data_IF_287246865810
#
_entry.id   IF_287246865810
#
_cell.length_a   1.000
_cell.length_b   1.000
_cell.length_c   1.000
_cell.angle_alpha   90.00
_cell.angle_beta   90.00
_cell.angle_gamma   90.00
#
_symmetry.space_group_name_H-M   'P 1'
#
loop_
_entity.id
_entity.type
_entity.pdbx_description
1 polymer ?
#
# COMPACT_ATOMS: atom_id res chain seq x y z
N UNK A 1 -7.01 28.52 -12.99
CA UNK A 1 -5.61 28.50 -13.07
C UNK A 1 -4.63 27.87 -12.81
N UNK A 2 -4.11 27.25 -14.15
CA UNK A 2 -2.90 25.97 -14.26
C UNK A 2 -1.51 26.72 -13.90
N UNK A 3 -1.84 25.77 -12.60
CA UNK A 3 -0.19 25.94 -11.89
C UNK A 3 0.60 24.77 -12.68
N UNK A 4 1.56 24.53 -12.75
CA UNK A 4 2.26 23.18 -13.22
C UNK A 4 1.86 22.34 -12.96
N UNK A 5 1.56 21.22 -13.74
CA UNK A 5 0.89 20.18 -13.67
C UNK A 5 1.76 18.81 -13.18
N UNK A 6 1.61 19.22 -11.81
CA UNK A 6 2.88 17.94 -11.21
C UNK A 6 2.22 16.59 -11.42
N UNK A 7 3.29 15.86 -12.53
CA UNK A 7 3.06 14.40 -13.36
C UNK A 7 3.45 13.41 -12.33
N UNK A 8 2.31 12.50 -11.64
CA UNK A 8 2.36 11.32 -10.87
C UNK A 8 4.17 10.54 -11.52
N UNK A 9 4.30 10.54 -12.98
CA UNK A 9 5.25 9.60 -13.48
C UNK A 9 6.56 10.19 -13.27
N UNK A 10 7.01 11.21 -12.59
CA UNK A 10 8.32 11.89 -12.58
C UNK A 10 8.31 11.82 -10.75
N UNK A 11 8.40 10.57 -10.37
CA UNK A 11 8.44 10.23 -8.48
C UNK A 11 9.64 11.38 -8.14
N UNK A 12 10.34 11.98 -8.65
CA UNK A 12 12.17 12.91 -8.26
C UNK A 12 11.54 14.25 -7.78
N UNK A 13 10.21 14.56 -8.46
CA UNK A 13 9.68 15.75 -8.28
C UNK A 13 8.94 15.36 -7.07
N UNK A 14 8.21 14.73 -6.98
CA UNK A 14 7.31 14.41 -5.78
C UNK A 14 7.94 14.37 -4.45
N UNK A 15 9.41 14.08 -4.26
CA UNK A 15 9.98 13.51 -2.99
C UNK A 15 10.50 14.65 -2.06
N UNK A 16 9.81 16.48 -2.75
CA UNK A 16 9.91 16.76 -1.80
C UNK A 16 8.51 18.22 -1.41
N UNK A 17 7.86 17.14 -1.98
CA UNK A 17 5.82 17.65 -1.64
C UNK A 17 5.98 18.07 0.07
N UNK A 18 4.80 18.87 0.04
CA UNK A 18 3.90 18.25 1.44
C UNK A 18 3.67 16.96 1.51
N UNK A 19 3.08 16.65 2.80
CA UNK A 19 2.50 15.11 3.02
C UNK A 19 1.77 15.36 2.70
N UNK A 20 0.64 16.50 2.33
CA UNK A 20 -0.58 15.85 2.30
C UNK A 20 -1.17 16.51 0.72
N UNK A 21 -0.07 16.89 0.18
CA UNK A 21 -0.07 16.95 -1.43
C UNK A 21 0.18 16.29 -2.24
N UNK A 22 1.67 15.19 -1.63
CA UNK A 22 1.47 13.80 -1.44
C UNK A 22 1.19 12.75 -2.17
N UNK A 23 0.27 12.72 -0.61
CA UNK A 23 -0.54 11.97 -0.94
C UNK A 23 -1.81 12.08 -1.66
N UNK A 24 -2.35 13.26 -1.91
CA UNK A 24 -3.59 13.40 -2.59
C UNK A 24 -2.98 12.87 -4.46
N UNK A 25 -1.92 13.32 -4.17
CA UNK A 25 -1.38 12.85 -6.25
C UNK A 25 -1.37 11.54 -5.86
N UNK A 26 -0.72 10.48 -5.17
CA UNK A 26 -0.45 9.02 -5.17
C UNK A 26 -1.64 8.86 -4.97
N UNK A 27 -2.74 9.29 -4.24
CA UNK A 27 -3.93 8.42 -4.09
C UNK A 27 -4.80 8.57 -5.23
N UNK A 28 -4.73 9.68 -5.84
CA UNK A 28 -5.36 9.97 -7.33
C UNK A 28 -5.03 8.89 -8.54
N UNK A 29 -3.82 9.03 -8.54
CA UNK A 29 -2.95 7.60 -9.42
C UNK A 29 -3.28 6.45 -8.97
N UNK A 30 -3.35 6.00 -7.84
CA UNK A 30 -3.60 4.94 -7.79
C UNK A 30 -4.96 4.21 -7.26
N UNK A 31 -6.45 5.31 -7.39
CA UNK A 31 -7.48 4.58 -6.82
C UNK A 31 -8.53 6.30 -6.94
N UNK A 32 -8.77 5.85 -8.22
CA UNK A 32 -10.09 7.45 -8.49
C UNK A 32 -11.06 7.79 -8.02
N UNK A 33 -11.71 6.23 -7.03
CA UNK A 33 -12.85 6.52 -6.12
C UNK A 33 -12.44 6.93 -4.53
N UNK A 34 -10.95 6.38 -4.09
CA UNK A 34 -10.81 6.67 -2.95
C UNK A 34 -10.41 8.25 -2.66
N UNK A 35 -9.44 8.37 -3.78
CA UNK A 35 -8.94 9.83 -3.66
C UNK A 35 -10.22 10.52 -3.75
N UNK A 36 -11.66 10.47 -4.26
CA UNK A 36 -12.74 11.74 -3.65
C UNK A 36 -13.40 11.10 -2.12
N UNK A 37 -13.42 9.35 -1.69
CA UNK A 37 -13.66 9.73 -0.29
C UNK A 37 -12.52 9.81 1.27
N UNK A 38 -12.03 9.66 0.86
CA UNK A 38 -10.31 10.02 1.83
C UNK A 38 -10.48 11.06 2.29
N UNK A 39 -10.17 12.71 1.07
CA UNK A 39 -10.74 13.86 1.30
C UNK A 39 -11.56 14.10 2.49
N UNK A 40 -12.99 13.38 2.51
CA UNK A 40 -14.14 13.71 3.21
C UNK A 40 -13.85 13.51 4.38
N UNK A 41 -12.81 12.69 5.15
CA UNK A 41 -13.07 12.44 6.61
C UNK A 41 -12.50 13.74 7.01
N UNK A 42 -12.52 13.42 8.51
CA UNK A 42 -11.56 14.47 9.64
C UNK A 42 -10.40 14.85 9.13
N UNK A 43 -9.98 16.03 9.93
CA UNK A 43 -8.34 16.36 8.98
C UNK A 43 -7.51 15.44 10.02
N UNK A 44 -8.04 15.12 11.01
CA UNK A 44 -7.19 14.17 11.93
C UNK A 44 -7.57 12.35 11.34
N UNK A 45 -7.80 12.14 10.75
CA UNK A 45 -7.89 10.82 10.50
C UNK A 45 -7.72 11.02 8.80
N UNK A 46 -7.53 11.52 7.81
CA UNK A 46 -7.57 11.90 6.81
C UNK A 46 -5.71 11.35 6.23
N UNK A 47 -5.00 11.92 7.17
CA UNK A 47 -3.63 11.73 7.04
C UNK A 47 -3.64 10.18 6.72
N UNK A 48 -3.51 9.45 8.19
CA UNK A 48 -3.80 8.22 8.47
C UNK A 48 -4.38 7.46 7.89
N UNK A 49 -5.38 7.51 7.47
CA UNK A 49 -5.80 6.58 6.55
C UNK A 49 -5.60 6.88 5.31
N UNK A 50 -5.44 8.34 4.43
CA UNK A 50 -4.51 8.02 3.69
C UNK A 50 -2.95 7.31 3.32
N UNK A 51 -2.37 7.13 4.05
CA UNK A 51 -1.43 6.61 4.09
C UNK A 51 -1.67 5.23 3.90
N UNK A 52 -2.71 4.69 5.08
CA UNK A 52 -2.95 3.02 5.15
C UNK A 52 -3.19 2.58 3.58
N UNK A 53 -4.11 3.24 2.88
CA UNK A 53 -4.50 3.36 1.61
C UNK A 53 -3.41 2.80 0.94
N UNK A 54 -2.52 3.61 0.81
CA UNK A 54 -1.02 3.57 0.37
C UNK A 54 -0.26 2.66 0.08
N UNK A 55 -0.06 1.99 1.79
CA UNK A 55 0.62 0.87 2.30
C UNK A 55 -0.07 -0.41 1.84
N UNK A 56 -1.53 -0.56 2.02
CA UNK A 56 -2.17 -1.48 1.39
C UNK A 56 -2.22 -2.01 -0.65
N UNK A 57 -1.81 -0.46 -1.52
CA UNK A 57 -1.88 -0.75 -2.69
C UNK A 57 -0.47 -1.31 -2.89
N UNK A 58 0.70 -1.12 -2.46
CA UNK A 58 2.22 -1.36 -2.19
C UNK A 58 1.97 -2.69 -1.76
N UNK A 59 1.34 -3.48 -0.86
CA UNK A 59 1.14 -4.89 -0.92
C UNK A 59 0.70 -5.60 -2.21
N UNK A 60 -0.46 -4.98 -2.63
CA UNK A 60 -1.32 -5.58 -3.53
C UNK A 60 -0.12 -5.31 -4.99
N UNK A 61 0.63 -4.59 -5.37
CA UNK A 61 1.20 -4.13 -6.58
C UNK A 61 2.56 -5.28 -6.27
N UNK A 62 3.24 -5.64 -5.28
CA UNK A 62 3.91 -6.48 -4.98
C UNK A 62 3.61 -8.13 -5.12
N UNK A 63 1.89 -7.94 -4.38
CA UNK A 63 1.39 -9.38 -4.89
C UNK A 63 1.07 -9.70 -6.47
N UNK A 64 0.33 -8.60 -7.02
CA UNK A 64 -0.16 -8.55 -8.37
C UNK A 64 1.36 -8.57 -9.60
N UNK A 65 2.19 -8.33 -9.30
CA UNK A 65 2.76 -8.35 -10.20
C UNK A 65 3.48 -9.50 -10.74
N UNK A 66 3.45 -9.54 -12.43
CA UNK A 66 3.46 -11.10 -12.65
C UNK A 66 5.36 -11.25 -13.12
N UNK A 67 6.46 -10.33 -13.38
CA UNK A 67 7.14 -10.32 -12.96
C UNK A 67 7.98 -10.78 -12.14
N UNK A 68 7.62 -10.78 -10.41
CA UNK A 68 8.23 -11.20 -9.44
C UNK A 68 7.20 -12.87 -9.50
N UNK A 69 8.32 -13.83 -9.20
CA UNK A 69 7.93 -15.10 -9.08
C UNK A 69 7.55 -15.47 -7.19
N UNK A 70 6.96 -17.00 -6.58
CA UNK A 70 6.42 -16.64 -5.64
C UNK A 70 7.88 -16.46 -4.64
N UNK A 71 8.74 -16.79 -4.37
CA UNK A 71 9.82 -16.52 -3.87
C UNK A 71 10.29 -14.64 -3.67
N UNK A 72 10.36 -14.54 -4.47
CA UNK A 72 10.67 -13.03 -4.73
C UNK A 72 9.57 -12.31 -3.75
N UNK A 73 8.10 -12.54 -3.93
CA UNK A 73 6.99 -11.90 -3.75
C UNK A 73 6.65 -12.00 -2.14
N UNK A 74 6.78 -13.40 -1.65
CA UNK A 74 7.77 -13.66 -0.42
C UNK A 74 8.57 -13.00 0.38
N UNK A 75 9.30 -12.42 -0.37
CA UNK A 75 10.77 -11.73 0.09
C UNK A 75 10.34 -10.09 0.17
N UNK A 76 9.67 -10.09 -0.69
CA UNK A 76 9.37 -8.67 -0.45
C UNK A 76 8.34 -8.17 0.09
N UNK A 77 7.18 -9.19 0.30
CA UNK A 77 6.36 -9.12 1.51
C UNK A 77 6.71 -8.67 2.46
N UNK A 78 7.47 -9.79 2.97
CA UNK A 78 8.10 -10.00 4.73
C UNK A 78 8.80 -8.84 4.85
N UNK A 79 10.01 -8.55 3.93
CA UNK A 79 10.96 -7.29 4.07
C UNK A 79 10.05 -6.03 4.48
N UNK A 80 9.04 -5.86 3.80
CA UNK A 80 7.81 -4.72 3.38
C UNK A 80 7.33 -4.62 5.35
N UNK A 81 6.63 -6.05 6.08
CA UNK A 81 6.50 -5.71 6.93
C UNK A 81 7.13 -5.25 7.79
N UNK A 82 8.37 -5.29 7.81
CA UNK A 82 9.37 -5.12 8.72
C UNK A 82 9.75 -3.56 8.52
N UNK A 83 9.66 -3.31 7.57
CA UNK A 83 9.68 -1.90 6.89
C UNK A 83 8.28 -1.05 7.94
N UNK A 84 7.61 -1.02 7.40
CA UNK A 84 6.98 -0.35 7.89
C UNK A 84 6.46 -0.63 9.33
N UNK A 85 7.01 -1.89 10.39
CA UNK A 85 7.11 -1.65 11.85
C UNK A 85 8.49 -0.97 12.15
N UNK A 86 9.34 -0.75 11.21
CA UNK A 86 10.57 -0.42 12.05
C UNK A 86 11.17 1.30 11.85
N UNK A 87 10.38 1.42 10.46
CA UNK A 87 10.70 2.42 9.78
C UNK A 87 12.46 2.49 9.13
N UNK A 88 12.99 0.98 8.99
CA UNK A 88 13.93 1.73 8.06
C UNK A 88 14.35 0.46 7.01
N UNK A 89 15.10 0.70 6.04
CA UNK A 89 15.45 0.15 5.21
C UNK A 89 14.40 0.33 3.70
N UNK A 90 13.89 1.65 3.97
CA UNK A 90 12.84 1.50 2.98
C UNK A 90 13.28 2.40 1.78
N UNK A 91 14.36 2.78 1.41
CA UNK A 91 15.34 3.48 0.75
C UNK A 91 15.83 2.16 -0.39
N UNK A 92 16.46 1.22 -0.03
CA UNK A 92 17.42 0.15 -0.25
C UNK A 92 16.22 -0.88 -0.79
N UNK A 93 15.14 -0.80 -0.01
CA UNK A 93 13.41 -1.82 -0.52
C UNK A 93 13.73 -1.19 -1.78
N UNK A 94 13.26 -0.09 -1.89
CA UNK A 94 12.52 0.71 -2.91
C UNK A 94 13.16 0.77 -4.42
N UNK A 95 14.70 0.43 -4.01
CA UNK A 95 15.75 0.71 -5.33
C UNK A 95 16.11 -1.02 -5.84
N UNK A 96 15.67 -1.77 -4.97
CA UNK A 96 15.66 -3.07 -5.08
C UNK A 96 14.32 -3.74 -5.83
N UNK A 97 13.06 -3.27 -5.69
CA UNK A 97 11.83 -3.66 -5.90
C UNK A 97 11.90 -3.03 -7.37
N UNK A 98 11.73 -1.91 -7.69
CA UNK A 98 11.41 -1.00 -8.59
C UNK A 98 11.78 -1.52 -10.25
N UNK A 99 12.84 -1.97 -9.94
CA UNK A 99 13.57 -2.17 -11.16
C UNK A 99 12.76 -3.46 -11.75
N UNK A 100 12.11 -4.07 -10.81
CA UNK A 100 11.67 -5.91 -11.08
C UNK A 100 10.04 -5.72 -11.88
N UNK A 101 9.28 -4.27 -11.69
CA UNK A 101 8.01 -4.38 -12.02
C UNK A 101 7.72 -4.44 -12.84
N UNK A 102 7.30 -5.10 -13.79
CA UNK A 102 6.91 -5.10 -15.52
C UNK A 102 6.41 -3.71 -16.04
N UNK A 103 5.92 -3.31 -17.46
CA UNK A 103 5.54 -2.46 -17.98
C UNK A 103 3.98 -2.96 -17.95
N UNK A 104 3.33 -4.20 -17.03
CA UNK A 104 1.79 -4.42 -17.31
C UNK A 104 1.35 -3.46 -15.88
N UNK A 105 2.76 -3.48 -14.83
CA UNK A 105 2.34 -2.09 -13.74
C UNK A 105 1.88 -0.51 -14.21
N UNK A 106 0.83 -0.40 -13.13
CA UNK A 106 0.62 0.93 -14.20
C UNK A 106 1.37 2.01 -13.57
N UNK A 107 1.85 3.22 -14.37
CA UNK A 107 2.41 3.95 -14.11
C UNK A 107 2.68 4.87 -12.67
N UNK A 108 1.48 4.87 -12.23
CA UNK A 108 1.18 5.37 -10.90
C UNK A 108 1.61 4.45 -9.60
N UNK A 109 1.31 3.25 -10.02
CA UNK A 109 1.88 2.53 -8.91
C UNK A 109 3.55 2.39 -8.88
N UNK A 110 4.20 2.11 -10.48
CA UNK A 110 5.62 2.56 -10.34
C UNK A 110 6.22 3.76 -9.56
N UNK A 111 5.61 4.56 -9.75
CA UNK A 111 5.62 6.03 -8.93
C UNK A 111 5.65 5.81 -7.57
N UNK A 112 4.68 4.98 -7.34
CA UNK A 112 4.32 4.77 -5.82
C UNK A 112 5.49 3.56 -5.11
N UNK A 113 6.14 2.72 -5.64
CA UNK A 113 7.11 1.87 -5.31
C UNK A 113 8.52 2.86 -5.03
N UNK A 114 8.56 3.75 -6.50
CA UNK A 114 9.46 5.06 -5.93
C UNK A 114 9.57 5.30 -4.68
N UNK A 115 8.44 5.99 -4.06
CA UNK A 115 7.95 6.73 -3.32
C UNK A 115 7.82 5.97 -1.42
N UNK A 116 7.78 4.50 -1.68
CA UNK A 116 7.92 4.20 -0.29
C UNK A 116 8.44 4.69 0.63
N UNK A 117 9.96 5.79 0.28
CA UNK A 117 10.54 5.96 1.75
C UNK A 117 10.06 7.06 2.10
N UNK A 118 9.02 7.81 0.84
CA UNK A 118 8.03 8.95 1.71
C UNK A 118 7.14 8.44 2.33
N UNK A 119 6.34 7.36 2.30
CA UNK A 119 5.06 6.92 2.61
C UNK A 119 5.51 6.12 3.89
N UNK A 120 6.48 6.01 3.81
CA UNK A 120 7.02 5.38 5.53
C UNK A 120 7.81 6.06 6.47
N UNK A 121 7.91 7.12 5.92
CA UNK A 121 8.66 8.43 6.82
C UNK A 121 7.20 9.29 6.89
N UNK A 122 6.42 9.23 5.84
CA UNK A 122 5.06 9.91 6.83
C UNK A 122 4.27 8.77 7.68
N UNK A 123 4.69 7.59 7.76
CA UNK A 123 3.86 6.51 8.44
C UNK A 123 4.57 6.27 10.23
N UNK A 124 5.59 6.66 9.75
CA UNK A 124 6.19 6.98 11.37
C UNK A 124 6.10 8.21 12.19
N UNK A 125 5.22 9.44 11.33
CA UNK A 125 4.72 10.41 11.77
C UNK A 125 3.79 10.09 13.21
N UNK A 126 3.14 9.44 12.77
CA UNK A 126 2.05 8.82 13.23
C UNK A 126 2.38 8.39 14.48
N UNK A 127 1.21 8.10 15.64
CA UNK A 127 1.33 7.76 17.02
C UNK A 127 1.32 6.32 16.93
N UNK A 128 1.76 5.70 18.13
CA UNK A 128 2.41 4.57 18.23
C UNK A 128 0.99 3.36 17.68
N UNK A 129 -0.25 3.82 18.00
CA UNK A 129 -1.25 2.70 18.03
C UNK A 129 -1.81 2.66 16.77
N UNK A 130 -1.53 4.03 15.95
CA UNK A 130 -1.95 4.22 14.66
C UNK A 130 -0.88 3.28 13.65
N UNK A 131 0.78 3.79 13.81
CA UNK A 131 1.40 2.64 13.33
C UNK A 131 1.34 1.39 13.71
N UNK A 132 0.86 0.54 14.93
CA UNK A 132 0.43 -0.48 14.90
C UNK A 132 -0.69 -0.97 14.43
N UNK A 133 -1.69 -0.16 13.90
CA UNK A 133 -2.86 -0.45 13.19
C UNK A 133 -2.39 -0.55 12.29
N UNK A 134 -1.82 0.24 11.23
CA UNK A 134 -1.19 -0.21 10.09
C UNK A 134 -0.16 -1.40 9.67
N UNK A 135 0.92 -1.34 10.07
CA UNK A 135 1.94 -2.98 10.44
C UNK A 135 0.77 -3.87 10.74
N UNK A 136 0.03 -3.86 11.96
CA UNK A 136 -0.96 -4.99 11.79
C UNK A 136 -1.73 -5.47 10.35
N UNK A 137 -2.23 -4.52 9.83
CA UNK A 137 -3.28 -4.60 8.56
C UNK A 137 -2.26 -5.31 7.45
N UNK A 138 -0.93 -4.19 6.73
CA UNK A 138 -0.18 -4.93 6.09
C UNK A 138 0.02 -6.12 6.65
N UNK A 139 0.85 -6.45 7.48
CA UNK A 139 0.99 -8.06 7.83
C UNK A 139 0.20 -9.00 7.72
N UNK A 140 -1.30 -9.11 7.87
CA UNK A 140 -1.96 -9.56 7.57
C UNK A 140 -2.19 -10.27 6.21
N UNK A 141 -2.16 -9.01 5.31
CA UNK A 141 -2.50 -8.81 3.79
C UNK A 141 -1.50 -9.71 3.27
N UNK A 142 -0.05 -8.68 3.46
CA UNK A 142 1.37 -9.99 3.08
C UNK A 142 1.39 -11.10 3.50
N UNK A 143 0.58 -11.98 4.44
CA UNK A 143 1.26 -12.94 4.89
C UNK A 143 -0.46 -14.05 4.17
N UNK A 144 -1.04 -12.90 4.09
CA UNK A 144 -2.99 -14.05 3.82
C UNK A 144 -2.54 -14.16 2.56
N UNK A 145 -2.51 -13.00 1.63
CA UNK A 145 -2.72 -13.13 -0.17
C UNK A 145 -1.91 -14.16 -0.75
N UNK A 146 -0.66 -14.29 -0.39
CA UNK A 146 0.11 -15.50 -0.91
C UNK A 146 -0.35 -17.09 -0.91
N UNK A 147 -1.18 -17.39 -0.09
CA UNK A 147 -1.84 -18.55 0.38
C UNK A 147 -2.99 -19.01 -1.01
N UNK A 148 -3.53 -17.96 -1.58
CA UNK A 148 -4.58 -18.08 -2.43
C UNK A 148 -3.75 -17.90 -3.90
N UNK A 149 -2.68 -17.06 -4.15
CA UNK A 149 -2.17 -16.84 -5.60
C UNK A 149 -1.95 -18.14 -5.38
N UNK A 150 -1.17 -18.93 -4.42
CA UNK A 150 -0.56 -20.49 -4.96
C UNK A 150 -1.52 -21.21 -5.09
N UNK A 151 -3.06 -21.38 -5.04
CA UNK A 151 -4.01 -21.81 -5.64
C UNK A 151 -4.64 -21.54 -7.51
N UNK A 152 -4.56 -22.61 -8.09
CA UNK A 152 -5.49 -22.29 -9.11
C UNK A 152 -6.90 -21.96 -8.86
N UNK A 153 -6.72 -21.13 -9.19
CA UNK A 153 -8.31 -19.69 -8.96
C UNK A 153 -8.97 -19.97 -10.27
N UNK A 154 -8.47 -20.42 -11.26
CA UNK A 154 -9.57 -20.40 -12.51
C UNK A 154 -10.66 -21.17 -12.33
N UNK A 155 -11.12 -21.73 -11.15
CA UNK A 155 -12.36 -22.42 -10.64
C UNK A 155 -12.87 -21.69 -9.69
N UNK A 156 -12.50 -20.97 -9.26
CA UNK A 156 -12.83 -19.81 -8.12
C UNK A 156 -11.93 -20.83 -6.59
N UNK A 157 -12.14 -20.62 -5.72
CA UNK A 157 -11.96 -20.36 -4.37
C UNK A 157 -12.90 -22.10 -4.00
N UNK A 158 -12.37 -23.33 -3.55
CA UNK A 158 -12.98 -24.33 -3.67
C UNK A 158 -14.39 -24.42 -2.19
N UNK A 159 -14.35 -23.53 -1.10
CA UNK A 159 -15.46 -23.79 -0.34
C UNK A 159 -15.39 -22.47 0.22
N UNK A 160 -16.87 -22.05 0.42
CA UNK A 160 -17.72 -20.72 1.32
C UNK A 160 -16.30 -20.63 2.32
N UNK A 161 -15.60 -21.44 3.03
CA UNK A 161 -14.90 -20.84 4.14
C UNK A 161 -13.50 -20.65 3.31
N UNK A 162 -13.26 -20.91 2.31
CA UNK A 162 -11.79 -20.76 1.70
C UNK A 162 -12.63 -18.73 0.77
N UNK A 163 -13.54 -18.90 0.75
CA UNK A 163 -14.05 -17.36 0.21
C UNK A 163 -13.69 -16.41 1.85
N UNK A 164 -14.30 -16.75 2.36
CA UNK A 164 -14.47 -16.22 3.87
C UNK A 164 -13.34 -15.39 4.34
N UNK A 165 -11.93 -16.61 4.33
CA UNK A 165 -11.04 -16.51 4.15
C UNK A 165 -10.19 -15.35 3.56
N UNK A 166 -10.51 -15.56 2.34
CA UNK A 166 -9.66 -14.72 0.85
C UNK A 166 -10.19 -13.11 1.13
N UNK A 167 -11.34 -13.22 1.32
CA UNK A 167 -12.13 -11.88 1.49
C UNK A 167 -11.70 -11.30 2.90
N UNK A 168 -11.53 -11.65 3.73
CA UNK A 168 -10.95 -11.17 5.14
C UNK A 168 -9.67 -10.42 5.08
N UNK A 169 -8.52 -11.35 4.26
CA UNK A 169 -7.26 -11.01 3.77
C UNK A 169 -7.16 -9.55 2.79
N UNK A 170 -8.11 -9.61 1.83
CA UNK A 170 -8.12 -8.47 1.10
C UNK A 170 -8.82 -7.62 1.30
N UNK A 171 -9.98 -7.46 2.45
CA UNK A 171 -10.47 -6.43 2.80
C UNK A 171 -10.94 -6.67 4.01
N UNK A 172 -11.48 -7.75 4.83
CA UNK A 172 -11.94 -7.87 5.78
C UNK A 172 -10.59 -7.32 7.43
N UNK A 173 -9.24 -7.01 7.26
CA UNK A 173 -8.30 -6.93 7.92
C UNK A 173 -8.33 -5.67 7.61
N UNK A 174 -8.31 -5.09 6.37
CA UNK A 174 -8.64 -3.21 6.17
C UNK A 174 -9.80 -2.57 7.14
N UNK A 175 -11.22 -3.35 7.46
CA UNK A 175 -12.09 -2.76 7.84
C UNK A 175 -11.91 -3.01 9.58
N UNK A 176 -11.05 -3.90 10.07
CA UNK A 176 -10.32 -4.05 11.73
C UNK A 176 -9.53 -2.48 11.88
N UNK A 177 -8.47 -2.57 10.98
CA UNK A 177 -7.67 -1.22 10.98
C UNK A 177 -8.39 0.33 10.99
N UNK A 178 -9.08 -0.39 10.38
CA UNK A 178 -9.81 1.76 9.68
C UNK A 178 -10.29 1.90 11.36
N UNK A 179 -11.27 0.78 11.68
CA UNK A 179 -11.88 0.97 12.95
C UNK A 179 -11.14 1.30 14.03
N UNK A 180 -9.87 0.72 14.37
CA UNK A 180 -8.93 1.12 15.35
C UNK A 180 -8.75 2.34 15.26
N UNK A 181 -7.92 3.25 13.73
CA UNK A 181 -7.92 4.43 13.50
C UNK A 181 -9.21 5.62 14.02
N UNK A 182 -10.28 4.91 13.96
CA UNK A 182 -11.29 5.94 14.14
C UNK A 182 -11.65 5.76 15.84
N UNK A 183 -10.96 4.48 16.59
CA UNK A 183 -11.08 4.79 17.95
C UNK A 183 -9.83 5.15 18.84
N UNK A 184 -8.82 5.79 17.81
CA UNK A 184 -7.35 6.63 18.27
C UNK A 184 -8.02 7.91 18.84
#
# INVERSE_FOLDING_TARGET
>A
MNGPQISINNPESLINLPDEELQAILLEGVSRTFALTIPQLPKELHPAVANAYLLCRIVDTIEDEVSLNAEQKKYFCLAFIDIVKTGNNSQPFAKELAPLLSDQTIPAEHSLIHLIPRVIEITHTFDSAQIDALACCVETMAKGMPIFQALDLHAGVKTMADMDNYCYYVAGCVGEMLAKLFCN
#
